data_IF_415053905811
#
_entry.id   IF_415053905811
#
_cell.length_a   1.000
_cell.length_b   1.000
_cell.length_c   1.000
_cell.angle_alpha   90.00
_cell.angle_beta   90.00
_cell.angle_gamma   90.00
#
_symmetry.space_group_name_H-M   'P 1'
#
loop_
_entity.id
_entity.type
_entity.pdbx_description
1 polymer ?
#
# COMPACT_ATOMS: atom_id res chain seq x y z
N UNK A 1 -10.75 -6.94 3.22
CA UNK A 1 -10.30 -8.33 4.37
C UNK A 1 -9.29 -8.27 5.17
N UNK A 2 -8.88 -7.31 5.22
CA UNK A 2 -7.48 -7.31 6.52
C UNK A 2 -8.16 -6.64 7.84
N UNK A 3 -9.12 -5.39 7.45
CA UNK A 3 -9.36 -5.05 8.67
C UNK A 3 -10.73 -5.66 9.57
N UNK A 4 -11.53 -6.89 9.06
CA UNK A 4 -12.02 -7.45 9.79
C UNK A 4 -11.21 -8.67 10.52
N UNK A 5 -9.78 -9.01 10.34
CA UNK A 5 -8.89 -9.64 10.63
C UNK A 5 -8.48 -9.18 11.95
N UNK A 6 -8.40 -7.75 12.24
CA UNK A 6 -8.01 -6.97 13.24
C UNK A 6 -8.89 -7.48 14.53
N UNK A 7 -9.99 -7.55 14.17
CA UNK A 7 -10.72 -7.50 15.54
C UNK A 7 -11.26 -6.31 16.26
N UNK A 8 -11.17 -5.01 15.74
CA UNK A 8 -11.28 -3.91 16.33
C UNK A 8 -12.60 -3.23 16.17
N UNK A 9 -13.64 -3.48 16.97
CA UNK A 9 -14.94 -3.30 17.31
C UNK A 9 -15.31 -1.94 16.51
N UNK A 10 -14.65 -0.69 16.40
CA UNK A 10 -14.95 0.18 15.80
C UNK A 10 -14.83 -0.01 14.12
N UNK A 11 -13.77 -0.60 14.00
CA UNK A 11 -13.83 -0.92 12.32
C UNK A 11 -14.19 -1.05 11.52
N UNK A 12 -15.46 -2.20 12.42
CA UNK A 12 -16.54 -2.90 11.68
C UNK A 12 -17.71 -2.52 11.04
N UNK A 13 -18.27 -1.28 11.32
CA UNK A 13 -18.79 0.12 11.15
C UNK A 13 -18.12 0.94 9.95
N UNK A 14 -16.91 0.82 9.16
CA UNK A 14 -16.21 0.90 8.33
C UNK A 14 -16.75 0.66 7.15
N UNK A 15 -17.63 2.08 6.18
CA UNK A 15 -18.30 1.52 5.32
C UNK A 15 -17.32 1.19 3.82
N UNK A 16 -17.27 0.41 3.00
CA UNK A 16 -16.53 0.72 1.66
C UNK A 16 -16.11 1.80 0.81
N UNK A 17 -17.30 2.60 0.94
CA UNK A 17 -16.68 3.68 0.06
C UNK A 17 -15.90 4.66 0.54
N UNK A 18 -15.99 4.91 2.01
CA UNK A 18 -15.50 5.23 2.96
C UNK A 18 -14.02 5.11 2.48
N UNK A 19 -13.23 4.09 3.02
CA UNK A 19 -11.93 3.31 2.52
C UNK A 19 -11.82 3.45 1.16
N UNK A 20 -12.31 3.96 0.15
CA UNK A 20 -11.93 3.54 -1.55
C UNK A 20 -12.14 4.94 -1.39
N UNK A 21 -12.77 6.14 -1.38
CA UNK A 21 -12.37 7.50 -1.32
C UNK A 21 -11.01 7.96 -0.23
N UNK A 22 -10.68 7.18 0.74
CA UNK A 22 -9.36 7.70 1.17
C UNK A 22 -8.01 6.90 -0.27
N UNK A 23 -8.38 6.48 -0.21
CA UNK A 23 -7.74 5.86 -1.31
C UNK A 23 -7.61 6.43 -2.52
N UNK A 24 -8.84 7.30 -2.87
CA UNK A 24 -8.78 7.90 -4.18
C UNK A 24 -8.04 9.39 -3.47
N UNK A 25 -7.91 9.81 -2.69
CA UNK A 25 -7.61 11.05 -2.05
C UNK A 25 -6.06 11.27 -2.27
N UNK A 26 -5.47 9.83 -1.62
CA UNK A 26 -3.97 9.56 -1.56
C UNK A 26 -3.16 9.12 -3.22
N UNK A 27 -4.03 8.79 -3.76
CA UNK A 27 -3.94 8.56 -5.50
C UNK A 27 -3.87 10.25 -5.96
N UNK A 28 -4.71 11.34 -5.31
CA UNK A 28 -4.91 12.19 -5.82
C UNK A 28 -4.15 13.16 -5.84
N UNK A 29 -3.15 12.75 -4.66
CA UNK A 29 -1.98 13.90 -4.09
C UNK A 29 -0.91 13.24 -4.99
N UNK A 30 -0.58 12.36 -5.11
CA UNK A 30 0.10 11.90 -5.88
C UNK A 30 0.48 12.13 -7.53
N UNK A 31 -0.82 12.74 -7.89
CA UNK A 31 -0.88 12.95 -8.81
C UNK A 31 -0.47 14.77 -9.41
N UNK A 32 -0.29 15.15 -7.68
CA UNK A 32 -0.12 16.59 -8.16
C UNK A 32 1.47 16.87 -7.60
N UNK A 33 2.26 16.43 -6.97
CA UNK A 33 3.74 16.25 -7.16
C UNK A 33 4.29 15.10 -7.63
N UNK A 34 4.89 16.04 -8.68
CA UNK A 34 5.60 14.86 -9.97
C UNK A 34 7.25 15.06 -9.43
N UNK A 35 7.72 16.11 -8.42
CA UNK A 35 8.55 16.30 -8.00
C UNK A 35 9.20 15.16 -6.84
N UNK A 36 8.36 14.11 -6.35
CA UNK A 36 8.29 13.02 -5.54
C UNK A 36 8.39 11.96 -5.81
N UNK A 37 9.52 11.09 -5.60
CA UNK A 37 9.48 9.80 -6.01
C UNK A 37 8.61 8.77 -4.93
N UNK A 38 7.47 8.40 -5.64
CA UNK A 38 6.45 7.48 -4.52
C UNK A 38 6.37 6.44 -5.38
N UNK A 39 6.70 4.95 -4.13
CA UNK A 39 6.91 4.06 -4.12
C UNK A 39 5.22 3.15 -4.08
N UNK A 40 4.53 2.98 -4.50
CA UNK A 40 3.24 1.63 -4.83
C UNK A 40 3.93 0.78 -4.86
N UNK A 41 3.83 -0.19 -3.04
CA UNK A 41 3.52 -1.77 -3.05
C UNK A 41 2.16 -2.58 -3.52
N UNK A 42 1.81 -3.29 -3.98
CA UNK A 42 0.64 -3.76 -4.64
C UNK A 42 0.96 -5.72 -3.17
N UNK A 43 0.41 -5.48 -2.40
CA UNK A 43 0.92 -6.74 -1.55
C UNK A 43 -0.48 -7.67 -1.46
N UNK A 44 -1.13 -7.65 -2.05
CA UNK A 44 -2.54 -8.12 -1.99
C UNK A 44 -2.49 -9.60 -2.41
N UNK A 45 -1.33 -9.73 -3.16
CA UNK A 45 -1.31 -11.43 -3.25
C UNK A 45 -0.43 -11.96 -2.48
N UNK A 46 0.29 -11.56 -1.25
CA UNK A 46 0.77 -12.28 -0.58
C UNK A 46 1.29 -11.97 0.96
N UNK A 47 1.13 -12.76 1.90
CA UNK A 47 0.77 -12.82 3.53
C UNK A 47 2.24 -12.53 4.07
N UNK A 48 2.97 -10.97 3.67
CA UNK A 48 4.62 -10.86 3.72
C UNK A 48 4.70 -11.15 5.43
N UNK A 49 3.51 -11.00 5.90
CA UNK A 49 3.88 -11.11 7.51
C UNK A 49 4.36 -12.56 8.10
N UNK A 50 4.05 -13.58 7.38
CA UNK A 50 3.64 -14.68 7.51
C UNK A 50 5.13 -15.66 6.73
N UNK A 51 5.65 -14.86 5.20
CA UNK A 51 6.85 -15.22 4.02
C UNK A 51 8.12 -14.03 4.16
N UNK A 52 8.72 -14.65 4.76
CA UNK A 52 9.91 -13.94 4.74
C UNK A 52 10.31 -13.62 3.64
N UNK A 53 9.89 -14.49 2.75
CA UNK A 53 10.96 -13.73 1.00
C UNK A 53 10.04 -12.56 0.76
N UNK A 54 8.48 -12.42 0.54
CA UNK A 54 7.80 -11.38 0.39
C UNK A 54 8.38 -9.72 1.24
N UNK A 55 8.61 -10.17 2.56
CA UNK A 55 8.75 -8.97 3.39
C UNK A 55 10.24 -8.60 2.84
N UNK A 56 11.23 -9.97 3.05
CA UNK A 56 12.99 -9.51 2.08
C UNK A 56 12.38 -8.52 0.44
N UNK A 57 11.73 -9.02 -0.05
CA UNK A 57 11.45 -8.02 -1.24
C UNK A 57 10.58 -6.96 -1.20
N UNK A 58 9.54 -6.58 -0.14
CA UNK A 58 9.73 -5.71 0.11
C UNK A 58 10.87 -4.54 0.46
N UNK A 59 11.42 -4.55 1.63
CA UNK A 59 12.58 -4.22 2.16
C UNK A 59 13.47 -3.37 1.18
N UNK A 60 13.86 -5.24 0.06
CA UNK A 60 14.66 -4.66 -1.06
C UNK A 60 14.17 -3.41 -1.81
N UNK A 61 12.51 -3.13 -2.00
CA UNK A 61 12.32 -1.91 -2.74
C UNK A 61 12.09 -0.46 -2.26
N UNK A 62 12.10 -0.75 -0.73
CA UNK A 62 11.97 0.32 0.27
C UNK A 62 13.49 1.16 0.30
N UNK A 63 14.38 0.08 0.31
CA UNK A 63 16.08 0.45 0.40
C UNK A 63 15.94 1.20 -1.18
N UNK A 64 15.68 0.99 -2.09
CA UNK A 64 15.92 1.11 -3.50
C UNK A 64 15.99 3.28 -3.55
N UNK A 65 16.72 3.78 -4.41
CA UNK A 65 16.55 5.23 -4.39
C UNK A 65 15.47 4.59 -6.07
N UNK A 66 14.53 5.57 -6.33
CA UNK A 66 13.90 6.07 -7.11
C UNK A 66 13.65 8.03 -7.82
N UNK A 67 13.75 7.50 -9.34
CA UNK A 67 13.43 8.88 -9.75
C UNK A 67 12.23 9.55 -9.38
N UNK A 68 12.16 10.86 -9.16
CA UNK A 68 10.87 11.52 -9.07
C UNK A 68 9.46 10.60 -10.16
N UNK A 69 7.98 11.09 -9.57
CA UNK A 69 7.85 10.21 -9.99
C UNK A 69 7.22 9.01 -9.27
N UNK A 70 5.62 8.54 -10.23
CA UNK A 70 4.94 7.09 -9.52
C UNK A 70 5.69 5.55 -10.08
N UNK A 71 6.44 4.69 -8.77
CA UNK A 71 6.98 3.15 -9.37
C UNK A 71 5.79 2.24 -8.84
N UNK A 72 5.37 1.63 -9.20
CA UNK A 72 4.48 0.54 -8.78
C UNK A 72 5.42 -0.85 -8.86
N UNK A 73 5.18 -1.76 -7.92
CA UNK A 73 5.79 -2.95 -7.76
C UNK A 73 4.89 -3.64 -7.39
N UNK A 74 4.74 -4.97 -7.83
CA UNK A 74 3.53 -6.05 -7.24
C UNK A 74 4.70 -7.11 -6.06
N UNK A 75 4.42 -7.88 -5.07
CA UNK A 75 5.13 -7.99 -4.76
C UNK A 75 4.38 -9.43 -4.73
N UNK A 76 5.37 -10.94 -5.23
CA UNK A 76 4.72 -12.04 -5.01
C UNK A 76 5.16 -13.15 -4.50
#
# INVERSE_FOLDING_TARGET
RNIRHRGRAYEQDIRPDYLESIQQAYFSFFRYSPELPILILEVEQVSFWHDEAAYGEILRQIGQTYEPGVHRKVIG
#
